data_IF_374463971390
#
_entry.id   IF_374463971390
#
_cell.length_a   1.000
_cell.length_b   1.000
_cell.length_c   1.000
_cell.angle_alpha   90.00
_cell.angle_beta   90.00
_cell.angle_gamma   90.00
#
_symmetry.space_group_name_H-M   'P 1'
#
loop_
_entity.id
_entity.type
_entity.pdbx_description
1 polymer ?
#
# COMPACT_ATOMS: atom_id res chain seq x y z
N UNK A 1 7.07 -7.60 -26.57
CA UNK A 1 6.16 -8.43 -25.58
C UNK A 1 5.90 -7.96 -24.42
N UNK A 2 5.18 -7.36 -23.83
CA UNK A 2 4.75 -6.59 -22.64
C UNK A 2 5.25 -7.39 -21.36
N UNK A 3 6.06 -7.13 -20.13
CA UNK A 3 6.56 -7.99 -19.33
C UNK A 3 5.69 -7.86 -18.36
N UNK A 4 5.44 -8.88 -17.39
CA UNK A 4 4.62 -9.75 -16.76
C UNK A 4 4.16 -9.29 -15.40
N UNK A 5 5.75 -9.11 -14.98
CA UNK A 5 5.91 -8.25 -13.52
C UNK A 5 7.23 -6.87 -13.24
N UNK A 6 6.99 -6.00 -12.75
CA UNK A 6 8.01 -4.67 -12.80
C UNK A 6 8.35 -4.57 -11.17
N UNK A 7 9.69 -5.61 -10.30
CA UNK A 7 9.59 -5.00 -9.31
C UNK A 7 10.42 -3.51 -8.78
N UNK A 8 9.79 -3.00 -8.14
CA UNK A 8 10.26 -1.88 -7.44
C UNK A 8 10.78 -1.87 -6.17
N UNK A 9 11.91 -1.83 -6.11
CA UNK A 9 12.48 -1.82 -4.63
C UNK A 9 13.00 -1.02 -4.33
N UNK A 10 12.32 0.08 -2.78
CA UNK A 10 12.80 1.17 -2.98
C UNK A 10 13.52 1.05 -1.14
N UNK A 11 14.38 2.47 -1.14
CA UNK A 11 15.54 2.47 -0.18
C UNK A 11 15.74 3.79 -0.28
N UNK A 12 16.00 4.25 0.97
CA UNK A 12 16.35 5.88 0.99
C UNK A 12 18.23 5.13 0.57
N UNK A 13 18.91 4.26 0.75
CA UNK A 13 19.95 4.06 0.15
C UNK A 13 20.40 4.35 -0.99
N UNK A 14 19.41 4.81 -1.68
CA UNK A 14 19.64 4.77 -3.34
C UNK A 14 19.35 6.70 -3.62
N UNK A 15 19.02 7.22 -2.92
CA UNK A 15 18.49 8.67 -2.62
C UNK A 15 20.02 8.99 -2.68
N UNK A 16 21.32 8.44 -1.87
CA UNK A 16 23.02 9.27 -1.97
C UNK A 16 23.78 8.62 -3.12
N UNK A 17 23.26 8.24 -4.35
CA UNK A 17 24.27 8.56 -5.05
C UNK A 17 25.37 6.65 -5.32
N UNK A 18 24.33 5.96 -4.36
CA UNK A 18 25.21 4.59 -4.38
C UNK A 18 25.45 3.91 -5.60
N UNK A 19 26.70 4.23 -6.01
CA UNK A 19 27.75 4.02 -7.12
C UNK A 19 27.11 2.50 -7.90
N UNK A 20 26.86 2.09 -6.83
CA UNK A 20 26.78 -0.05 -7.64
C UNK A 20 25.05 -0.12 -7.08
N UNK A 21 24.29 -0.01 -8.43
CA UNK A 21 23.13 -0.54 -8.12
C UNK A 21 22.85 -1.85 -7.53
N UNK A 22 22.30 -2.19 -6.96
CA UNK A 22 22.06 -3.75 -6.65
C UNK A 22 21.62 -4.99 -7.50
N UNK A 23 22.19 -5.67 -7.36
CA UNK A 23 22.03 -6.79 -8.15
C UNK A 23 20.96 -7.74 -8.14
N UNK A 24 20.10 -7.65 -8.93
CA UNK A 24 18.55 -8.27 -8.80
C UNK A 24 18.96 -9.59 -8.54
N UNK A 25 18.15 -10.42 -7.55
CA UNK A 25 18.25 -11.83 -6.88
C UNK A 25 18.46 -13.01 -7.68
N UNK A 26 17.62 -12.65 -8.76
CA UNK A 26 17.48 -13.29 -9.86
C UNK A 26 17.68 -12.64 -11.14
N UNK A 27 17.86 -13.20 -12.89
CA UNK A 27 17.56 -12.72 -14.06
C UNK A 27 16.17 -13.32 -14.59
N UNK A 28 15.09 -13.03 -14.71
CA UNK A 28 14.44 -13.18 -15.71
C UNK A 28 14.23 -12.59 -16.97
N UNK A 29 13.73 -12.72 -18.41
CA UNK A 29 13.50 -11.56 -19.28
C UNK A 29 12.27 -11.25 -19.07
N UNK A 30 11.25 -11.63 -18.64
CA UNK A 30 9.64 -11.35 -17.94
C UNK A 30 9.75 -10.24 -16.99
N UNK A 31 10.52 -9.96 -16.32
CA UNK A 31 10.66 -9.49 -14.84
C UNK A 31 11.80 -8.10 -14.97
N UNK A 32 11.03 -7.18 -14.69
CA UNK A 32 11.66 -5.63 -14.98
C UNK A 32 12.06 -5.45 -13.10
N UNK A 33 13.21 -4.71 -13.18
CA UNK A 33 13.91 -4.38 -11.59
C UNK A 33 14.29 -3.24 -11.71
N UNK A 34 13.81 -2.05 -10.35
CA UNK A 34 13.95 -1.02 -10.21
C UNK A 34 14.26 -0.72 -8.95
N UNK A 35 15.53 -0.35 -8.70
CA UNK A 35 15.96 0.59 -7.36
C UNK A 35 16.07 1.91 -7.02
N UNK A 36 14.98 2.19 -6.36
CA UNK A 36 14.83 3.78 -6.49
C UNK A 36 14.37 4.33 -5.01
N UNK A 37 14.84 5.18 -4.95
CA UNK A 37 14.68 6.21 -3.41
C UNK A 37 13.51 6.65 -3.28
N UNK A 38 12.41 6.73 -4.45
CA UNK A 38 11.00 7.51 -4.79
C UNK A 38 10.26 5.87 -5.75
N UNK A 39 9.26 5.85 -4.89
CA UNK A 39 7.95 4.97 -5.18
C UNK A 39 7.48 5.36 -6.78
N UNK A 40 7.28 6.97 -6.88
CA UNK A 40 7.03 7.23 -7.72
C UNK A 40 7.99 6.98 -8.84
N UNK A 41 9.06 7.34 -8.74
CA UNK A 41 10.20 7.42 -10.00
C UNK A 41 10.07 5.38 -10.86
N UNK A 42 9.99 4.57 -9.90
CA UNK A 42 9.31 3.04 -10.08
C UNK A 42 8.62 3.28 -10.53
N UNK A 43 7.23 3.57 -10.30
CA UNK A 43 6.05 3.41 -11.35
C UNK A 43 5.88 4.18 -12.41
N UNK A 44 6.82 5.72 -12.57
CA UNK A 44 7.14 6.14 -13.91
C UNK A 44 7.50 5.17 -14.98
N UNK A 45 8.94 4.60 -14.65
CA UNK A 45 9.43 3.52 -15.23
C UNK A 45 9.04 2.49 -15.77
N UNK A 46 8.21 1.79 -14.72
CA UNK A 46 7.56 0.40 -15.27
C UNK A 46 6.39 0.58 -16.07
N UNK A 47 6.86 -0.86 -16.89
CA UNK A 47 6.43 -1.31 -18.43
C UNK A 47 4.98 -2.79 -18.18
N UNK A 48 5.73 -3.19 -17.05
CA UNK A 48 4.56 -4.64 -16.74
C UNK A 48 3.24 -4.44 -16.49
N UNK A 49 2.55 -5.22 -16.96
CA UNK A 49 1.07 -5.17 -16.79
C UNK A 49 0.91 -5.20 -14.69
N UNK A 50 1.66 -6.09 -14.06
CA UNK A 50 1.66 -6.19 -12.69
C UNK A 50 3.07 -5.49 -11.97
N UNK A 51 2.82 -4.46 -11.14
CA UNK A 51 3.91 -3.41 -10.33
C UNK A 51 3.86 -4.37 -8.95
N UNK A 52 5.16 -4.37 -8.57
CA UNK A 52 5.20 -4.69 -7.48
C UNK A 52 6.50 -3.90 -6.62
N UNK A 53 5.84 -3.36 -5.38
CA UNK A 53 6.22 -2.27 -4.48
C UNK A 53 6.94 -3.06 -3.39
N UNK A 54 8.19 -3.35 -3.41
CA UNK A 54 8.69 -4.04 -2.58
C UNK A 54 9.84 -3.44 -1.33
N UNK A 55 9.55 -3.15 -0.36
CA UNK A 55 11.35 -2.61 0.34
C UNK A 55 12.16 -3.64 0.38
N UNK A 56 13.40 -2.96 1.17
CA UNK A 56 14.40 -4.11 1.31
C UNK A 56 14.45 -4.91 2.10
N UNK A 57 13.26 -4.55 3.16
CA UNK A 57 12.68 -6.09 3.98
C UNK A 57 12.29 -7.24 3.77
N UNK A 58 12.06 -7.11 2.85
CA UNK A 58 11.15 -8.18 2.13
C UNK A 58 11.84 -8.69 0.77
N UNK A 59 12.19 -9.91 0.28
CA UNK A 59 12.79 -11.06 -0.35
C UNK A 59 11.93 -11.30 -1.09
N UNK A 60 11.93 -10.69 -2.33
CA UNK A 60 10.95 -11.20 -3.50
C UNK A 60 11.82 -12.16 -4.02
N UNK A 61 11.20 -13.28 -4.21
CA UNK A 61 11.53 -14.45 -4.87
C UNK A 61 10.97 -15.13 -5.87
N UNK A 62 11.31 -16.04 -6.98
CA UNK A 62 10.79 -16.82 -7.79
C UNK A 62 9.54 -17.58 -8.00
N UNK A 63 9.16 -18.02 -6.19
CA UNK A 63 8.17 -18.76 -5.77
C UNK A 63 7.07 -17.58 -5.86
N UNK A 64 7.77 -16.72 -4.96
CA UNK A 64 6.48 -15.33 -4.42
C UNK A 64 5.84 -14.86 -6.12
N UNK A 65 6.37 -14.74 -7.09
CA UNK A 65 6.02 -14.47 -8.34
C UNK A 65 5.11 -15.58 -8.93
N UNK A 66 5.58 -16.18 -8.52
CA UNK A 66 4.93 -17.59 -9.24
C UNK A 66 3.60 -17.81 -8.77
N UNK A 67 3.20 -17.70 -7.71
CA UNK A 67 2.19 -17.22 -6.65
C UNK A 67 1.40 -16.19 -6.69
N UNK A 68 2.02 -15.01 -7.39
CA UNK A 68 1.00 -13.98 -7.33
C UNK A 68 0.88 -13.83 -8.93
N UNK A 69 1.64 -15.00 -9.52
CA UNK A 69 0.43 -14.78 -11.57
C UNK A 69 -0.64 -15.98 -11.19
N UNK A 70 -0.16 -17.11 -10.17
CA UNK A 70 -1.71 -17.92 -9.49
C UNK A 70 -2.82 -17.09 -9.26
N UNK A 71 -2.48 -16.39 -8.09
CA UNK A 71 -3.35 -15.64 -7.63
C UNK A 71 -3.79 -14.55 -8.87
N UNK A 72 -3.28 -13.64 -9.75
CA UNK A 72 -4.24 -12.98 -10.89
C UNK A 72 -4.61 -13.73 -11.52
N UNK A 73 -4.56 -14.74 -12.26
CA UNK A 73 -5.19 -15.59 -12.74
C UNK A 73 -6.40 -16.18 -12.40
N UNK A 74 -6.66 -16.62 -11.40
CA UNK A 74 -7.72 -16.90 -10.31
C UNK A 74 -8.43 -16.02 -9.93
N UNK A 75 -7.92 -14.38 -9.62
CA UNK A 75 -9.08 -13.38 -9.58
C UNK A 75 -8.52 -12.15 -10.07
N UNK A 76 -9.13 -12.44 -11.66
CA UNK A 76 -8.56 -11.49 -12.74
C UNK A 76 -9.65 -10.09 -12.87
N UNK A 77 -10.79 -9.88 -11.72
CA UNK A 77 -11.37 -8.85 -11.66
C UNK A 77 -10.74 -7.82 -10.70
N UNK A 78 -9.70 -8.39 -9.87
CA UNK A 78 -8.88 -7.94 -8.47
C UNK A 78 -7.73 -6.63 -9.38
N UNK A 79 -7.62 -5.59 -9.19
CA UNK A 79 -6.82 -4.58 -9.50
C UNK A 79 -4.76 -4.79 -8.32
N UNK A 80 -5.38 -4.97 -7.35
CA UNK A 80 -4.00 -4.94 -6.55
C UNK A 80 -4.56 -6.30 -5.60
N UNK A 81 -3.22 -6.66 -5.20
CA UNK A 81 -2.98 -7.73 -3.97
C UNK A 81 -1.77 -7.28 -3.14
N UNK A 82 -2.56 -7.93 -1.68
CA UNK A 82 -1.72 -7.39 -0.43
C UNK A 82 -1.30 -8.50 0.27
N UNK A 83 0.12 -8.99 -0.35
CA UNK A 83 0.61 -9.81 -0.02
C UNK A 83 0.76 -10.10 2.27
N UNK A 84 0.86 -11.11 2.69
CA UNK A 84 1.79 -11.43 3.90
C UNK A 84 3.42 -11.72 4.22
N UNK A 85 3.61 -10.61 4.78
CA UNK A 85 5.13 -10.87 5.55
C UNK A 85 5.23 -11.85 6.14
N UNK A 86 6.16 -13.12 5.97
CA UNK A 86 6.21 -14.74 7.04
C UNK A 86 7.85 -13.72 7.94
N UNK A 87 7.79 -13.79 8.92
CA UNK A 87 8.53 -12.97 10.28
C UNK A 87 8.90 -14.21 11.08
N UNK A 88 9.95 -13.88 11.60
CA UNK A 88 10.64 -15.12 12.67
C UNK A 88 9.18 -15.41 13.89
N UNK A 89 8.15 -14.57 14.17
CA UNK A 89 7.66 -14.32 14.89
C UNK A 89 5.74 -14.26 14.71
N UNK A 90 5.49 -15.14 13.32
CA UNK A 90 4.51 -15.39 12.49
C UNK A 90 4.29 -14.57 11.27
N UNK A 91 3.12 -13.90 11.20
CA UNK A 91 2.69 -13.09 9.90
C UNK A 91 2.34 -12.30 10.01
N UNK A 92 2.35 -11.14 9.83
CA UNK A 92 2.19 -9.97 9.29
C UNK A 92 1.10 -9.66 8.06
N UNK A 93 -0.05 -9.26 8.21
CA UNK A 93 -0.83 -9.03 7.29
C UNK A 93 -1.33 -7.79 6.28
N UNK A 94 -2.53 -7.61 5.58
CA UNK A 94 -2.88 -6.42 5.22
C UNK A 94 -3.56 -6.09 6.65
N UNK A 95 -3.85 -4.70 6.48
CA UNK A 95 -5.03 -3.86 7.02
C UNK A 95 -6.77 -3.51 6.76
N UNK A 96 -7.32 -4.03 7.91
CA UNK A 96 -8.71 -3.10 7.17
C UNK A 96 -9.32 -1.69 8.28
N UNK A 97 -10.22 -1.16 8.07
CA UNK A 97 -10.79 -0.26 8.93
C UNK A 97 -11.52 -0.58 10.09
N UNK A 98 -11.16 -0.92 11.21
CA UNK A 98 -11.20 -1.00 12.63
C UNK A 98 -12.61 -0.04 12.85
N UNK A 99 -13.27 -0.59 13.87
CA UNK A 99 -14.87 0.46 14.44
C UNK A 99 -14.00 1.47 14.92
N UNK A 100 -13.18 2.18 14.97
CA UNK A 100 -12.71 3.73 15.80
C UNK A 100 -11.83 4.02 14.79
N UNK A 101 -11.85 3.86 13.25
CA UNK A 101 -11.24 4.04 12.51
C UNK A 101 -9.65 4.17 12.58
N UNK A 102 -9.49 3.31 13.07
CA UNK A 102 -7.78 2.80 12.94
C UNK A 102 -7.59 1.73 12.21
N UNK A 103 -6.32 1.73 11.41
CA UNK A 103 -5.95 0.62 10.55
C UNK A 103 -5.32 -0.58 11.76
N UNK A 104 -6.44 -1.39 11.37
CA UNK A 104 -6.07 -2.91 12.41
C UNK A 104 -5.72 -3.94 11.52
N UNK A 105 -4.89 -4.82 11.47
CA UNK A 105 -4.08 -5.92 11.02
C UNK A 105 -5.52 -6.66 11.20
N UNK A 106 -5.10 -7.52 9.68
CA UNK A 106 -6.19 -8.84 9.83
C UNK A 106 -5.63 -9.95 10.12
N UNK A 107 -6.63 -10.85 11.18
CA UNK A 107 -5.99 -12.17 11.87
C UNK A 107 -5.05 -12.95 10.61
N UNK A 108 -4.39 -13.89 11.38
CA UNK A 108 -3.18 -14.75 10.95
C UNK A 108 -4.26 -15.98 10.07
N UNK A 109 -5.61 -16.12 10.32
CA UNK A 109 -6.56 -17.39 9.99
C UNK A 109 -7.14 -16.09 8.73
N UNK A 110 -7.32 -14.91 8.59
CA UNK A 110 -7.82 -14.58 7.70
C UNK A 110 -8.32 -15.22 6.88
N UNK A 111 -10.11 -15.39 6.31
CA UNK A 111 -9.71 -15.57 4.92
C UNK A 111 -9.64 -14.81 3.24
N UNK A 112 -9.50 -15.32 2.34
CA UNK A 112 -9.63 -14.15 1.35
C UNK A 112 -10.70 -12.76 1.38
N UNK A 113 -9.75 -11.89 1.53
CA UNK A 113 -11.10 -10.83 1.54
C UNK A 113 -10.69 -9.29 1.20
N UNK A 114 -11.49 -8.67 0.94
CA UNK A 114 -10.67 -7.15 0.16
C UNK A 114 -10.36 -6.62 1.71
N UNK A 115 -9.21 -5.64 1.56
CA UNK A 115 -8.89 -4.91 2.72
C UNK A 115 -8.24 -3.25 2.10
N UNK A 116 -8.45 -2.78 3.44
CA UNK A 116 -8.28 -1.12 3.21
C UNK A 116 -6.55 -0.58 2.87
N UNK A 117 -5.82 -1.19 3.43
CA UNK A 117 -4.33 -1.04 2.92
C UNK A 117 -3.52 -2.47 2.69
N UNK A 118 -2.48 -2.81 2.38
CA UNK A 118 -0.91 -3.40 2.50
C UNK A 118 -0.21 -3.41 3.89
N UNK A 119 0.90 -3.96 4.17
CA UNK A 119 1.73 -3.57 4.61
C UNK A 119 2.66 -2.68 3.87
N UNK A 120 2.97 -2.15 4.86
CA UNK A 120 4.02 -0.51 3.65
C UNK A 120 4.89 -1.31 2.78
N UNK A 121 5.70 -2.32 3.52
CA UNK A 121 6.91 -3.63 2.91
C UNK A 121 6.51 -3.82 1.74
N UNK A 122 5.38 -4.14 1.42
CA UNK A 122 5.04 -4.95 -0.11
C UNK A 122 3.33 -5.11 -0.11
N UNK A 123 3.56 -4.50 -1.63
CA UNK A 123 2.07 -4.16 -2.03
C UNK A 123 2.28 -4.75 -4.08
N UNK A 124 1.29 -5.23 -4.59
CA UNK A 124 1.00 -5.46 -5.91
C UNK A 124 -0.07 -4.81 -6.38
N UNK A 125 0.24 -3.92 -7.54
CA UNK A 125 -1.09 -3.32 -8.04
C UNK A 125 -1.05 -3.59 -9.73
N UNK A 126 -2.12 -3.68 -10.22
CA UNK A 126 -2.30 -3.44 -12.06
C UNK A 126 -1.95 -2.57 -12.02
N UNK A 127 -1.11 -2.13 -13.52
CA UNK A 127 -1.12 -1.15 -14.48
C UNK A 127 -2.21 -0.53 -14.58
N UNK A 128 -3.58 -0.78 -14.86
CA UNK A 128 -4.80 -0.50 -15.08
C UNK A 128 -4.74 0.38 -13.68
N UNK A 129 -4.66 0.32 -12.74
CA UNK A 129 -5.38 1.05 -11.24
C UNK A 129 -4.05 1.79 -10.74
N UNK A 130 -2.94 1.20 -11.52
CA UNK A 130 -1.41 2.41 -11.15
C UNK A 130 -2.14 4.08 -12.06
N UNK A 131 -2.29 3.56 -13.27
CA UNK A 131 -2.88 4.90 -14.08
C UNK A 131 -4.14 5.42 -13.71
N UNK A 132 -4.80 4.88 -13.14
CA UNK A 132 -6.74 5.42 -12.70
C UNK A 132 -5.61 6.39 -11.55
N UNK A 133 -4.64 5.88 -10.29
CA UNK A 133 -4.73 6.15 -9.26
C UNK A 133 -3.95 7.68 -9.07
N UNK A 134 -3.04 7.49 -10.35
CA UNK A 134 -1.65 8.58 -10.22
C UNK A 134 -1.02 8.17 -9.32
N UNK A 135 -0.28 9.21 -8.94
CA UNK A 135 1.41 9.76 -8.10
C UNK A 135 0.84 8.96 -6.46
N UNK A 136 2.07 8.68 -5.87
CA UNK A 136 2.04 7.94 -4.47
C UNK A 136 2.17 10.17 -3.51
N UNK A 137 1.74 9.92 -3.05
CA UNK A 137 2.14 10.87 -1.59
C UNK A 137 3.20 10.89 -1.24
N UNK A 138 4.13 11.33 -1.26
CA UNK A 138 5.36 11.33 -0.91
C UNK A 138 5.46 12.05 0.55
N UNK A 139 4.39 13.05 0.64
CA UNK A 139 4.41 13.91 1.74
C UNK A 139 3.82 13.39 3.09
N UNK A 140 3.47 12.79 2.85
CA UNK A 140 2.94 11.11 4.06
C UNK A 140 4.00 10.41 4.51
N UNK A 141 4.31 10.51 5.72
CA UNK A 141 5.44 9.19 5.85
C UNK A 141 5.19 8.27 5.91
N UNK A 142 6.30 6.87 5.39
CA UNK A 142 5.89 6.13 4.34
C UNK A 142 5.71 5.31 4.67
N UNK A 143 5.34 4.74 5.88
CA UNK A 143 4.25 3.56 6.64
C UNK A 143 2.65 3.87 5.94
N UNK A 144 2.42 5.13 5.14
CA UNK A 144 0.84 5.70 5.19
C UNK A 144 1.07 5.44 3.90
N UNK A 145 1.82 5.69 3.28
CA UNK A 145 2.12 6.20 1.88
C UNK A 145 1.03 5.18 0.82
N UNK A 146 1.58 3.94 1.25
CA UNK A 146 0.96 2.91 -0.23
C UNK A 146 -0.72 2.72 0.79
N UNK A 147 -1.10 3.04 2.19
CA UNK A 147 -2.27 3.01 2.87
C UNK A 147 -3.23 3.92 2.23
N UNK A 148 -2.18 5.09 1.90
CA UNK A 148 -2.98 6.30 1.25
C UNK A 148 -3.67 5.94 -0.13
N UNK A 149 -2.47 5.45 -1.06
CA UNK A 149 -2.51 4.83 -2.33
C UNK A 149 -3.47 3.57 -2.36
N UNK A 150 -3.90 3.25 -1.58
CA UNK A 150 -4.96 1.89 -1.42
C UNK A 150 -5.78 2.41 -1.35
N UNK A 151 -6.50 3.84 -0.34
CA UNK A 151 -7.57 4.29 -0.56
C UNK A 151 -7.95 5.58 -1.32
N UNK A 152 -7.46 5.52 -1.99
CA UNK A 152 -7.24 6.51 -2.93
C UNK A 152 -7.74 6.02 -4.47
N UNK A 153 -7.39 4.50 -4.19
CA UNK A 153 -7.65 3.45 -5.61
C UNK A 153 -8.70 2.99 -5.47
N UNK A 154 -9.61 2.95 -4.49
CA UNK A 154 -10.98 2.60 -4.06
C UNK A 154 -11.72 4.12 -4.56
N UNK A 155 -11.33 4.58 -4.54
CA UNK A 155 -11.90 6.06 -5.43
C UNK A 155 -12.02 6.05 -7.16
N UNK A 156 -10.93 5.73 -7.20
CA UNK A 156 -10.66 4.94 -8.84
C UNK A 156 -11.46 3.87 -9.04
N UNK A 157 -12.36 3.51 -8.39
CA UNK A 157 -12.97 1.85 -8.55
C UNK A 157 -12.08 0.55 -8.11
N UNK A 158 -10.53 0.53 -8.13
CA UNK A 158 -10.02 -0.31 -8.41
C UNK A 158 -10.74 -1.28 -6.11
N UNK A 159 -10.09 -2.36 -5.95
CA UNK A 159 -9.75 -3.25 -4.45
C UNK A 159 -8.86 -3.53 -5.15
N UNK A 160 -8.52 -3.45 -3.22
CA UNK A 160 -6.96 -4.57 -2.64
C UNK A 160 -7.59 -5.64 -2.44
N UNK A 161 -6.97 -7.14 -2.55
CA UNK A 161 -7.64 -8.66 -2.29
C UNK A 161 -6.45 -8.86 -1.21
N UNK A 162 -6.80 -9.18 0.06
CA UNK A 162 -5.84 -10.14 0.86
C UNK A 162 -5.93 -11.69 0.39
N UNK A 163 -5.11 -12.32 0.35
CA UNK A 163 -4.62 -13.68 -0.12
C UNK A 163 -4.00 -14.19 0.83
N UNK A 164 -4.72 -15.01 2.10
CA UNK A 164 -3.63 -16.03 3.42
C UNK A 164 -2.88 -16.49 2.94
N UNK A 165 -2.47 -17.45 1.71
CA UNK A 165 -1.80 -18.13 0.92
C UNK A 165 -0.65 -17.48 0.21
N UNK A 166 -0.72 -16.15 -0.19
CA UNK A 166 -0.01 -15.05 -0.95
C UNK A 166 1.35 -14.86 0.24
N UNK A 167 2.43 -15.42 -0.20
CA UNK A 167 3.34 -15.00 1.37
C UNK A 167 4.95 -14.86 0.85
N UNK A 168 5.48 -13.67 1.61
CA UNK A 168 6.48 -13.31 1.06
C UNK A 168 7.84 -12.88 2.73
N UNK A 169 8.70 -13.78 2.46
CA UNK A 169 9.59 -13.97 3.43
C UNK A 169 10.11 -12.53 3.43
N UNK A 170 10.24 -12.01 5.04
CA UNK A 170 10.81 -10.39 5.34
C UNK A 170 10.93 -10.11 6.67
N UNK A 171 11.57 -8.92 7.35
CA UNK A 171 11.57 -8.40 8.46
C UNK A 171 11.51 -7.29 8.61
N UNK A 172 10.16 -7.08 9.06
CA UNK A 172 9.63 -5.75 8.50
C UNK A 172 9.52 -4.70 9.72
N UNK A 173 10.41 -3.76 10.01
CA UNK A 173 10.15 -2.86 10.81
C UNK A 173 9.10 -2.61 12.09
N UNK A 174 8.85 -3.34 13.11
CA UNK A 174 7.98 -3.24 13.83
C UNK A 174 8.15 -1.43 14.63
N UNK A 175 7.76 -0.65 13.76
CA UNK A 175 7.53 0.79 13.89
C UNK A 175 6.21 1.28 15.14
N UNK A 176 6.23 1.23 16.47
CA UNK A 176 5.72 1.52 17.21
C UNK A 176 4.60 2.23 16.64
N UNK A 177 3.27 1.44 16.59
CA UNK A 177 1.96 2.49 16.02
C UNK A 177 1.58 3.44 17.08
N UNK A 178 2.08 3.98 18.35
CA UNK A 178 1.63 4.52 19.57
C UNK A 178 2.10 5.93 18.81
N UNK A 179 3.00 6.26 17.95
CA UNK A 179 4.28 7.42 17.91
C UNK A 179 3.23 8.81 17.29
N UNK A 180 3.52 9.69 17.95
CA UNK A 180 2.82 11.03 17.22
C UNK A 180 3.00 11.50 15.68
N UNK A 181 4.16 11.16 15.02
CA UNK A 181 4.13 10.76 13.89
C UNK A 181 2.90 10.12 13.46
N UNK A 182 3.10 8.55 13.49
CA UNK A 182 2.28 7.22 13.08
C UNK A 182 0.81 7.58 13.38
N UNK A 183 0.52 8.72 14.62
CA UNK A 183 -1.16 9.18 14.78
C UNK A 183 -1.63 10.42 13.59
N UNK A 184 -0.30 11.36 13.30
CA UNK A 184 -0.24 12.04 12.73
C UNK A 184 -0.68 11.83 11.13
N UNK A 185 0.05 10.70 10.29
CA UNK A 185 -0.18 9.90 9.43
C UNK A 185 -1.39 9.55 9.26
N UNK A 186 -2.03 8.35 10.26
CA UNK A 186 -3.16 7.56 9.92
C UNK A 186 -4.30 8.89 10.57
N UNK A 187 -4.38 9.71 10.98
CA UNK A 187 -5.33 10.91 10.52
C UNK A 187 -5.48 11.87 9.46
N UNK A 188 -3.94 11.87 8.92
CA UNK A 188 -4.10 12.75 7.58
C UNK A 188 -4.82 11.69 6.16
N UNK A 189 -4.39 10.63 6.42
CA UNK A 189 -4.88 9.25 5.81
C UNK A 189 -6.26 9.34 5.47
N UNK A 190 -7.09 8.84 6.55
CA UNK A 190 -7.72 9.14 6.75
C UNK A 190 -9.16 10.08 6.40
N UNK A 191 -8.42 11.33 6.74
CA UNK A 191 -9.35 12.99 6.20
C UNK A 191 -9.30 12.83 4.74
N UNK A 192 -8.50 12.48 3.93
CA UNK A 192 -7.52 12.34 2.90
C UNK A 192 -8.87 11.79 2.32
N UNK A 193 -8.94 10.38 2.06
CA UNK A 193 -9.77 9.71 1.87
C UNK A 193 -10.93 9.24 2.12
N UNK A 194 -11.11 9.21 3.40
CA UNK A 194 -12.52 8.62 4.21
C UNK A 194 -12.91 9.88 4.52
N UNK A 195 -12.79 11.43 4.63
CA UNK A 195 -13.30 12.06 5.54
C UNK A 195 -13.13 12.50 6.87
N UNK A 196 -14.26 13.79 7.27
CA UNK A 196 -14.15 14.01 8.79
C UNK A 196 -14.60 13.09 9.48
N UNK A 197 -15.13 11.83 9.36
CA UNK A 197 -16.55 11.02 10.09
C UNK A 197 -15.39 10.08 10.30
N UNK A 198 -14.77 9.76 9.89
CA UNK A 198 -12.90 8.64 9.67
C UNK A 198 -12.06 9.52 10.68
N UNK A 199 -11.77 10.58 10.13
CA UNK A 199 -10.88 10.82 11.22
C UNK A 199 -10.81 10.71 12.58
N UNK A 200 -12.26 11.55 12.58
CA UNK A 200 -13.24 12.04 13.96
C UNK A 200 -13.09 11.07 14.70
N UNK A 201 -13.51 9.96 14.25
CA UNK A 201 -13.61 8.24 15.39
C UNK A 201 -12.00 8.19 15.21
N UNK A 202 -10.63 8.07 14.85
CA UNK A 202 -9.74 8.11 15.45
C UNK A 202 -9.06 8.82 16.31
N UNK A 203 -9.78 10.45 16.22
CA UNK A 203 -9.39 11.76 16.90
C UNK A 203 -9.59 11.69 18.56
N UNK A 204 -10.93 10.87 18.53
CA UNK A 204 -11.65 10.77 19.83
C UNK A 204 -10.81 9.98 20.42
N UNK A 205 -10.05 8.98 19.77
CA UNK A 205 -8.99 8.17 21.20
C UNK A 205 -7.51 8.98 21.04
N UNK A 206 -6.82 9.34 20.05
CA UNK A 206 -6.00 10.27 19.93
C UNK A 206 -6.21 11.80 19.64
N UNK A 207 -6.62 12.04 20.68
CA UNK A 207 -6.78 14.03 20.47
C UNK A 207 -5.43 14.70 20.11
N UNK A 208 -4.22 14.22 20.33
CA UNK A 208 -3.43 14.86 19.67
C UNK A 208 -3.15 14.99 18.61
N UNK A 209 -3.38 14.37 17.80
CA UNK A 209 -3.87 14.07 16.25
C UNK A 209 -4.44 15.08 15.43
N UNK A 210 -5.25 15.92 16.18
CA UNK A 210 -6.31 16.92 15.47
C UNK A 210 -5.54 18.40 15.19
N UNK A 211 -4.45 18.43 16.03
CA UNK A 211 -2.87 19.65 15.82
C UNK A 211 -2.54 19.07 14.84
N UNK A 212 -2.29 18.23 14.04
CA UNK A 212 -1.28 17.54 13.11
C UNK A 212 -2.37 17.68 11.86
N UNK A 213 -3.87 17.39 11.63
CA UNK A 213 -4.84 17.26 11.08
C UNK A 213 -4.99 19.29 10.47
N UNK A 214 -5.06 20.17 11.43
CA UNK A 214 -5.42 21.40 11.39
C UNK A 214 -4.35 21.56 11.14
N UNK A 215 -3.24 21.61 11.31
CA UNK A 215 -1.60 22.33 10.72
C UNK A 215 -1.95 22.06 9.12
N UNK A 216 -2.53 21.00 8.31
CA UNK A 216 -2.47 20.78 6.91
C UNK A 216 -3.85 20.97 6.53
N UNK A 217 -4.92 21.33 6.76
CA UNK A 217 -6.06 21.26 6.58
C UNK A 217 -6.58 21.64 5.02
N UNK A 218 -5.60 22.89 4.74
CA UNK A 218 -6.10 23.34 3.64
C UNK A 218 -4.98 22.57 2.49
N UNK A 219 -4.32 22.00 2.63
CA UNK A 219 -3.79 21.19 1.46
C UNK A 219 -4.43 19.89 1.44
N UNK A 220 -4.61 19.32 2.73
CA UNK A 220 -5.23 17.76 2.40
C UNK A 220 -6.32 18.35 2.50
N UNK A 221 -7.61 19.50 2.12
CA UNK A 221 -8.88 19.56 1.29
C UNK A 221 -8.52 19.77 -0.04
N UNK A 222 -7.55 19.78 -0.65
CA UNK A 222 -7.00 20.10 -2.26
C UNK A 222 -6.94 18.81 -2.48
N UNK A 223 -6.30 17.84 -2.13
CA UNK A 223 -5.63 16.39 -1.78
C UNK A 223 -7.25 15.81 -1.83
N UNK A 224 -7.65 15.85 -1.10
CA UNK A 224 -9.12 15.57 -0.60
C UNK A 224 -10.17 15.34 -2.03
N UNK A 225 -10.10 17.03 -2.29
CA UNK A 225 -11.17 17.01 -3.32
C UNK A 225 -10.59 16.71 -4.52
N UNK A 226 -9.55 16.42 -5.17
CA UNK A 226 -8.57 15.81 -6.30
C UNK A 226 -8.94 13.95 -5.95
N UNK A 227 -9.29 13.71 -5.12
CA UNK A 227 -9.07 11.68 -4.73
C UNK A 227 -10.66 11.83 -4.88
N UNK A 228 -11.72 12.73 -4.47
CA UNK A 228 -12.91 12.33 -4.48
C UNK A 228 -13.68 12.88 -5.82
N UNK A 229 -13.00 13.81 -6.83
CA UNK A 229 -14.06 14.60 -7.74
C UNK A 229 -14.92 13.55 -8.68
N UNK A 230 -14.06 12.71 -8.83
CA UNK A 230 -14.03 11.32 -10.12
C UNK A 230 -14.67 10.16 -9.20
N UNK A 231 -14.90 10.23 -7.94
CA UNK A 231 -14.84 8.83 -7.12
C UNK A 231 -16.00 7.58 -7.71
N UNK A 232 -15.45 6.38 -7.62
CA UNK A 232 -16.84 5.25 -7.78
C UNK A 232 -16.37 4.15 -6.90
N UNK A 233 -16.21 5.11 -5.38
CA UNK A 233 -15.99 4.28 -4.34
C UNK A 233 -17.90 4.23 -4.09
N UNK A 234 -18.13 3.27 -3.58
CA UNK A 234 -19.43 2.52 -3.18
C UNK A 234 -19.24 2.27 -1.59
N UNK A 235 -20.80 2.60 -0.82
CA UNK A 235 -21.02 2.06 0.13
C UNK A 235 -20.31 0.46 0.66
N UNK A 236 -20.62 -0.33 -0.05
CA UNK A 236 -20.08 -2.05 -0.32
C UNK A 236 -18.89 -1.64 -0.19
N UNK A 237 -18.13 -1.32 -1.20
CA UNK A 237 -16.59 -1.47 -1.16
C UNK A 237 -16.05 -0.51 0.23
N UNK A 238 -16.70 0.58 0.54
CA UNK A 238 -16.17 1.20 2.04
C UNK A 238 -16.25 -0.54 3.19
N UNK A 239 -17.89 -1.36 3.47
CA UNK A 239 -18.35 -1.81 3.72
C UNK A 239 -17.29 -3.65 4.02
N UNK A 240 -16.48 -3.72 2.70
CA UNK A 240 -15.99 -4.69 2.26
C UNK A 240 -14.35 -4.08 3.24
N UNK A 241 -14.12 -3.31 3.36
CA UNK A 241 -12.75 -3.12 4.20
C UNK A 241 -12.74 -2.36 5.57
N UNK A 242 -13.82 -2.64 5.92
CA UNK A 242 -14.33 -2.47 7.37
C UNK A 242 -14.18 -3.96 8.18
N UNK A 243 -13.96 -3.50 9.21
CA UNK A 243 -13.82 -4.55 10.92
C UNK A 243 -15.16 -5.38 10.97
#
# INVERSE_FOLDING_TARGET
MLRQFDVIVVSERFANGSTIPPTPPFTDPSLGWFFVDDINKGLEASEAEWIIVASEQVKVTREFLNNLAECNASFPMVDSLAPRIRTANGFVGAKVIGKNGDFVQIDENASIRYVAAPQPDIAAFSRRIVQRTGRVDNSLPEEFQLADYSLRMLHAGGRMLNIPYLVIEGSPDNKSQNTKEYNAGCIKTLYKSLGISAAGKFALRHPQSWISLFSGIKALNVKRKAAITLSKMTAEMLHEIRE
#
